data_IF_745692051725
#
_entry.id   IF_745692051725
#
_cell.length_a   1.000
_cell.length_b   1.000
_cell.length_c   1.000
_cell.angle_alpha   90.00
_cell.angle_beta   90.00
_cell.angle_gamma   90.00
#
_symmetry.space_group_name_H-M   'P 1'
#
loop_
_entity.id
_entity.type
_entity.pdbx_description
1 polymer ?
#
# COMPACT_ATOMS: atom_id res chain seq x y z
N UNK A 1 12.45 51.85 36.74
CA UNK A 1 11.98 50.67 37.54
C UNK A 1 12.09 49.42 36.76
N UNK A 2 12.78 48.59 37.09
CA UNK A 2 13.76 47.72 36.95
C UNK A 2 13.00 46.01 36.84
N UNK A 3 13.35 45.40 35.91
CA UNK A 3 12.64 43.31 36.13
C UNK A 3 11.72 43.54 35.51
N UNK A 4 10.77 42.57 34.58
CA UNK A 4 11.84 40.83 34.55
C UNK A 4 11.30 40.29 32.88
N UNK A 5 12.59 40.19 32.44
CA UNK A 5 11.69 38.68 31.36
C UNK A 5 11.88 37.18 31.95
N UNK A 6 10.47 36.93 31.63
CA UNK A 6 9.96 35.49 32.10
C UNK A 6 10.12 34.60 30.94
N UNK A 7 11.40 33.80 30.57
CA UNK A 7 11.43 32.78 29.97
C UNK A 7 10.52 31.65 30.95
N UNK A 8 10.13 30.78 30.17
CA UNK A 8 9.32 29.61 30.54
C UNK A 8 8.44 28.57 29.07
N UNK A 9 9.72 27.88 28.81
CA UNK A 9 8.95 26.24 28.01
C UNK A 9 8.32 26.59 27.19
N UNK A 10 8.80 25.94 25.97
CA UNK A 10 8.29 25.46 24.93
C UNK A 10 7.19 24.06 25.10
N UNK A 11 6.28 23.92 25.24
CA UNK A 11 5.92 22.34 24.78
C UNK A 11 6.58 22.18 23.83
N UNK A 12 6.96 20.45 24.22
CA UNK A 12 7.77 19.68 23.78
C UNK A 12 6.89 19.35 22.12
N UNK A 13 7.43 18.67 20.84
CA UNK A 13 6.93 18.44 20.07
C UNK A 13 5.84 17.27 20.32
N UNK A 14 4.92 16.90 20.33
CA UNK A 14 4.23 15.71 20.04
C UNK A 14 4.71 14.87 18.99
N UNK A 15 5.39 13.56 19.09
CA UNK A 15 5.86 12.61 18.63
C UNK A 15 4.78 11.85 18.04
N UNK A 16 4.85 11.55 16.85
CA UNK A 16 4.15 10.34 16.49
C UNK A 16 4.32 9.12 17.38
N UNK A 17 3.18 9.16 18.33
CA UNK A 17 3.41 7.87 19.41
C UNK A 17 1.72 7.20 19.04
N UNK A 18 1.70 6.50 18.10
CA UNK A 18 1.02 4.99 18.06
C UNK A 18 1.96 4.21 17.17
N UNK A 19 2.77 3.56 18.19
CA UNK A 19 3.64 2.64 18.51
C UNK A 19 3.26 1.62 19.70
N UNK A 20 2.49 0.96 19.55
CA UNK A 20 1.54 -0.16 20.55
C UNK A 20 0.65 -1.43 20.13
N UNK A 21 1.14 -2.47 20.23
CA UNK A 21 0.27 -3.89 20.32
C UNK A 21 0.34 -4.41 18.56
N UNK A 22 1.05 -4.50 17.84
CA UNK A 22 0.74 -5.25 16.89
C UNK A 22 0.63 -6.82 17.03
N UNK A 23 -0.90 -6.69 17.30
CA UNK A 23 -1.69 -7.57 16.47
C UNK A 23 -3.39 -6.43 16.40
N UNK A 24 -3.10 -5.94 15.55
CA UNK A 24 -4.58 -5.47 15.23
C UNK A 24 -5.42 -6.60 14.87
N UNK A 25 -6.24 -7.20 15.51
CA UNK A 25 -7.49 -8.17 15.30
C UNK A 25 -8.11 -7.71 13.66
N UNK A 26 -8.32 -9.39 13.31
CA UNK A 26 -9.38 -9.63 11.90
C UNK A 26 -10.50 -9.01 11.59
N UNK A 27 -10.91 -7.75 11.96
CA UNK A 27 -11.78 -7.82 11.94
C UNK A 27 -12.35 -6.13 11.12
N UNK A 28 -10.84 -5.35 10.45
CA UNK A 28 -10.95 -4.22 9.72
C UNK A 28 -10.95 -4.38 8.03
N UNK A 29 -11.68 -5.28 7.65
CA UNK A 29 -12.18 -5.50 6.46
C UNK A 29 -13.67 -5.07 6.45
N UNK A 30 -14.29 -3.71 6.71
CA UNK A 30 -15.52 -3.64 6.44
C UNK A 30 -15.79 -3.84 4.84
N UNK A 31 -16.85 -4.78 4.68
CA UNK A 31 -17.37 -4.93 3.21
C UNK A 31 -16.76 -4.11 1.72
N UNK A 32 -16.81 -2.71 2.42
CA UNK A 32 -16.56 -1.26 1.37
C UNK A 32 -15.27 -1.59 1.51
N UNK A 33 -14.47 -1.78 1.78
CA UNK A 33 -12.86 -1.45 1.98
C UNK A 33 -12.69 -3.04 1.14
N UNK A 34 -12.97 -3.84 1.38
CA UNK A 34 -12.46 -5.04 0.14
C UNK A 34 -12.85 -5.17 -1.63
N UNK A 35 -14.20 -4.90 -1.24
CA UNK A 35 -14.69 -4.62 -2.57
C UNK A 35 -13.71 -3.42 -3.62
N UNK A 36 -13.31 -2.34 -2.46
CA UNK A 36 -12.62 -1.38 -3.55
C UNK A 36 -11.76 -1.66 -3.61
N UNK A 37 -10.59 -2.09 -2.78
CA UNK A 37 -9.22 -3.03 -2.94
C UNK A 37 -9.66 -4.14 -4.12
N UNK A 38 -10.38 -4.99 -4.12
CA UNK A 38 -10.69 -5.91 -5.42
C UNK A 38 -10.25 -5.36 -6.65
N UNK A 39 -11.68 -4.39 -6.26
CA UNK A 39 -12.09 -3.77 -7.90
C UNK A 39 -10.54 -2.70 -8.15
N UNK A 40 -9.82 -1.91 -7.23
CA UNK A 40 -8.63 -1.23 -7.65
C UNK A 40 -7.42 -2.20 -8.16
N UNK A 41 -7.47 -3.36 -7.66
CA UNK A 41 -6.42 -4.12 -8.30
C UNK A 41 -6.74 -5.21 -9.57
N UNK A 42 -8.00 -4.99 -10.32
CA UNK A 42 -8.29 -5.46 -11.56
C UNK A 42 -8.05 -4.45 -12.67
N UNK A 43 -7.62 -3.11 -12.07
CA UNK A 43 -7.46 -1.99 -12.50
C UNK A 43 -6.10 -2.05 -13.29
N UNK A 44 -5.18 -2.63 -12.39
CA UNK A 44 -4.08 -2.67 -11.95
C UNK A 44 -3.25 -3.49 -13.80
N UNK A 45 -2.46 -2.91 -14.57
CA UNK A 45 -1.67 -3.82 -15.23
C UNK A 45 -1.19 -5.03 -14.75
N UNK A 46 -1.67 -6.47 -15.54
CA UNK A 46 -0.80 -7.65 -15.15
C UNK A 46 0.99 -7.31 -15.74
N UNK A 47 1.36 -7.76 -15.12
CA UNK A 47 3.09 -7.86 -15.59
C UNK A 47 3.71 -6.97 -14.71
N UNK A 48 4.89 -6.25 -15.55
CA UNK A 48 5.61 -5.29 -14.85
C UNK A 48 5.00 -3.98 -15.30
N UNK A 49 4.77 -3.06 -14.36
CA UNK A 49 4.41 -1.49 -14.77
C UNK A 49 5.03 -0.67 -13.83
N UNK A 50 5.80 0.40 -14.05
CA UNK A 50 6.29 1.70 -13.30
C UNK A 50 5.09 2.57 -12.49
N UNK A 51 5.07 3.07 -11.85
CA UNK A 51 3.61 4.16 -11.42
C UNK A 51 4.33 4.93 -10.06
N UNK A 52 3.13 5.83 -9.42
CA UNK A 52 3.63 6.39 -8.35
C UNK A 52 2.49 6.05 -7.19
N UNK A 53 3.27 5.92 -6.31
CA UNK A 53 2.59 5.63 -5.06
C UNK A 53 2.83 7.03 -4.02
N UNK A 54 2.11 7.79 -3.27
CA UNK A 54 2.37 9.17 -2.46
C UNK A 54 3.69 9.90 -2.57
N UNK A 55 3.71 9.81 -4.20
CA UNK A 55 4.84 10.92 -4.51
C UNK A 55 5.68 9.97 -5.20
N UNK A 56 6.16 9.11 -4.55
CA UNK A 56 7.33 8.24 -4.88
C UNK A 56 7.02 7.27 -5.84
N UNK A 57 8.06 6.90 -7.31
CA UNK A 57 8.26 5.93 -7.99
C UNK A 57 8.36 4.77 -7.43
N UNK A 58 7.33 4.11 -8.39
CA UNK A 58 7.69 2.40 -7.60
C UNK A 58 7.57 1.38 -8.97
N UNK A 59 8.61 0.57 -9.36
CA UNK A 59 7.56 -0.96 -10.03
C UNK A 59 7.18 -1.77 -9.49
N UNK A 60 6.36 -2.46 -10.14
CA UNK A 60 5.66 -2.94 -9.62
C UNK A 60 5.00 -4.33 -10.50
N UNK A 61 5.30 -5.65 -10.28
CA UNK A 61 4.49 -6.65 -10.70
C UNK A 61 3.51 -6.98 -10.25
N UNK A 62 2.64 -7.41 -11.59
CA UNK A 62 1.06 -8.20 -10.74
C UNK A 62 1.32 -9.70 -11.41
N UNK A 63 0.91 -10.59 -10.64
CA UNK A 63 1.00 -12.10 -11.61
C UNK A 63 -0.17 -12.29 -11.32
N UNK A 64 -1.04 -13.28 -11.81
CA UNK A 64 -2.14 -14.45 -11.88
C UNK A 64 -1.47 -15.28 -12.13
N UNK A 65 -2.50 -16.45 -11.74
CA UNK A 65 -2.10 -18.11 -12.01
C UNK A 65 -3.19 -18.49 -13.20
N UNK A 66 -2.80 -19.53 -14.01
CA UNK A 66 -3.53 -19.99 -14.70
C UNK A 66 -5.12 -20.31 -14.74
N UNK A 67 -5.47 -20.46 -13.29
CA UNK A 67 -6.66 -20.69 -13.61
C UNK A 67 -8.01 -19.50 -12.77
N UNK A 68 -6.74 -18.00 -12.46
CA UNK A 68 -6.76 -16.68 -12.26
C UNK A 68 -7.34 -17.20 -10.52
N UNK A 69 -7.54 -17.81 -9.39
CA UNK A 69 -7.54 -18.22 -8.46
C UNK A 69 -6.47 -17.90 -7.18
N UNK A 70 -5.75 -17.10 -7.92
CA UNK A 70 -4.42 -16.44 -7.44
C UNK A 70 -3.94 -15.54 -8.01
N UNK A 71 -3.58 -14.44 -7.66
CA UNK A 71 -3.38 -13.45 -7.97
C UNK A 71 -2.00 -12.79 -7.18
N UNK A 72 -0.71 -12.78 -7.01
CA UNK A 72 0.37 -12.26 -6.31
C UNK A 72 0.58 -10.66 -6.77
N UNK A 73 1.13 -9.69 -5.95
CA UNK A 73 2.18 -8.84 -6.68
C UNK A 73 3.39 -8.29 -5.75
N UNK A 74 4.50 -7.35 -6.53
CA UNK A 74 5.78 -7.39 -5.70
C UNK A 74 5.77 -5.99 -6.22
N UNK A 75 6.24 -5.27 -5.36
CA UNK A 75 6.37 -3.81 -5.73
C UNK A 75 7.37 -3.70 -4.80
N UNK A 76 8.57 -2.93 -5.54
CA UNK A 76 9.83 -2.03 -4.55
C UNK A 76 9.82 -0.77 -5.09
N UNK A 77 10.44 0.27 -4.18
CA UNK A 77 10.54 1.73 -4.61
C UNK A 77 11.43 2.10 -5.51
N UNK A 78 11.25 2.84 -6.92
CA UNK A 78 12.57 2.75 -7.41
C UNK A 78 13.43 3.66 -6.87
N UNK A 79 14.94 3.55 -6.03
CA UNK A 79 15.54 4.47 -5.99
C UNK A 79 15.80 4.33 -4.37
N UNK A 80 14.92 3.41 -4.01
CA UNK A 80 14.32 3.65 -2.20
C UNK A 80 14.71 2.31 -2.12
N UNK A 81 14.52 1.65 -0.04
CA UNK A 81 14.39 0.92 0.09
C UNK A 81 12.80 0.10 0.92
N UNK A 82 11.51 1.01 0.16
CA UNK A 82 10.40 0.47 0.34
C UNK A 82 10.07 -0.54 -0.58
N UNK A 83 9.32 -1.90 0.13
CA UNK A 83 8.60 -2.77 -0.82
C UNK A 83 7.28 -2.83 -0.31
N UNK A 84 6.04 -3.63 -1.33
CA UNK A 84 5.45 -4.04 -0.66
C UNK A 84 5.09 -5.52 -1.00
N UNK A 85 4.44 -6.17 -0.24
CA UNK A 85 3.61 -7.92 -1.55
C UNK A 85 2.91 -8.59 -1.18
N UNK A 86 1.98 -9.26 -2.10
CA UNK A 86 1.13 -10.06 -1.18
C UNK A 86 0.77 -10.75 -1.84
N UNK A 87 -0.20 -11.96 -1.39
CA UNK A 87 -0.73 -12.95 -1.93
C UNK A 87 -2.55 -12.74 -1.75
N UNK A 88 -3.54 -13.33 -3.13
CA UNK A 88 -4.58 -12.88 -2.59
C UNK A 88 -5.07 -14.17 -3.03
N UNK A 89 -5.63 -14.89 -2.64
CA UNK A 89 -6.15 -15.88 -3.15
C UNK A 89 -8.24 -16.06 -3.18
N UNK A 90 -8.70 -16.70 -4.25
CA UNK A 90 -9.99 -16.62 -4.18
C UNK A 90 -10.80 -18.35 -3.89
N UNK A 91 -10.64 -18.20 -2.67
CA UNK A 91 -11.24 -19.20 -2.24
C UNK A 91 -12.79 -19.80 -2.08
N UNK A 92 -13.67 -20.65 -1.94
CA UNK A 92 -15.15 -20.84 -2.13
C UNK A 92 -15.76 -20.35 -0.79
N UNK A 93 -14.84 -19.85 0.05
CA UNK A 93 -15.30 -18.98 1.59
C UNK A 93 -15.72 -17.45 1.38
N UNK A 94 -14.54 -17.08 -0.14
CA UNK A 94 -14.59 -15.59 -0.48
C UNK A 94 -12.44 -15.01 -0.66
N UNK A 95 -12.52 -14.01 -0.77
CA UNK A 95 -10.79 -13.57 -1.39
C UNK A 95 -10.39 -13.73 0.32
N UNK A 96 -9.08 -13.76 -0.06
CA UNK A 96 -8.12 -14.04 1.52
C UNK A 96 -7.07 -13.02 1.18
N UNK A 97 -6.29 -12.42 1.97
CA UNK A 97 -5.44 -11.35 1.60
C UNK A 97 -4.33 -11.89 2.36
N UNK A 98 -2.78 -12.31 2.03
CA UNK A 98 -1.90 -12.29 2.85
C UNK A 98 -0.51 -11.86 2.29
N UNK A 99 -0.51 -10.65 3.05
CA UNK A 99 0.65 -9.51 2.99
C UNK A 99 1.92 -10.67 3.64
N UNK A 100 3.12 -10.25 2.90
CA UNK A 100 4.09 -11.41 3.48
C UNK A 100 4.64 -10.23 4.74
N UNK A 101 5.36 -8.91 4.12
CA UNK A 101 6.18 -8.10 5.36
C UNK A 101 5.43 -7.05 6.19
N UNK A 102 4.44 -6.91 5.89
CA UNK A 102 3.91 -5.69 6.35
C UNK A 102 2.01 -6.10 6.42
N UNK A 103 1.48 -5.10 7.36
CA UNK A 103 -0.16 -4.85 7.47
C UNK A 103 -0.96 -4.96 6.09
N UNK A 104 -2.09 -5.71 6.14
CA UNK A 104 -3.30 -5.29 5.46
C UNK A 104 -3.62 -3.91 5.07
N UNK A 105 -3.48 -3.46 6.39
CA UNK A 105 -3.26 -2.04 5.50
C UNK A 105 -3.23 -1.25 4.85
N UNK A 106 -1.61 -1.38 5.04
CA UNK A 106 -0.37 -0.86 4.04
C UNK A 106 -0.70 -1.22 2.88
N UNK A 107 -0.72 -3.12 2.41
CA UNK A 107 -1.12 -3.39 0.94
C UNK A 107 -2.49 -3.07 0.32
N UNK A 108 -3.48 -2.71 1.54
CA UNK A 108 -4.88 -2.06 0.50
C UNK A 108 -4.23 -0.56 0.58
N UNK A 109 -3.67 -0.19 1.05
CA UNK A 109 -3.44 1.47 0.89
C UNK A 109 -2.41 1.89 -0.36
N UNK A 110 -1.89 0.93 -0.49
CA UNK A 110 -0.94 0.59 -2.01
C UNK A 110 -1.81 0.67 -2.86
N UNK A 111 -2.45 -0.25 -2.96
CA UNK A 111 -3.76 -1.04 -4.30
C UNK A 111 -4.47 -0.19 -4.43
N UNK A 112 -5.06 0.46 -3.23
CA UNK A 112 -5.89 2.20 -3.58
C UNK A 112 -5.05 3.33 -4.14
N UNK A 113 -3.79 3.28 -3.51
CA UNK A 113 -3.46 4.76 -3.78
C UNK A 113 -2.14 4.20 -5.36
N UNK A 114 -1.70 3.34 -5.52
CA UNK A 114 -0.89 2.97 -6.87
C UNK A 114 -1.54 3.46 -8.50
N UNK A 115 -0.57 4.45 -8.81
CA UNK A 115 -1.21 4.92 -9.88
C UNK A 115 0.00 4.46 -11.17
N UNK A 116 -0.33 3.33 -11.63
CA UNK A 116 0.83 2.91 -12.86
C UNK A 116 0.84 3.76 -14.18
N UNK A 117 1.99 3.86 -14.53
CA UNK A 117 2.44 4.84 -15.55
C UNK A 117 1.67 4.39 -16.72
N UNK A 118 0.64 5.23 -18.06
CA UNK A 118 0.96 4.42 -19.13
C UNK A 118 1.96 3.97 -19.42
N UNK A 119 2.06 2.74 -20.09
CA UNK A 119 3.03 2.07 -20.84
C UNK A 119 3.26 3.01 -22.25
N UNK A 120 4.33 3.20 -22.87
CA UNK A 120 4.27 3.85 -23.76
C UNK A 120 3.94 3.15 -24.93
N UNK A 121 2.81 3.70 -25.31
CA UNK A 121 2.51 3.31 -26.39
C UNK A 121 3.80 2.96 -27.79
N UNK A 122 3.91 2.07 -27.67
CA UNK A 122 4.70 1.78 -29.35
C UNK A 122 4.33 1.90 -30.61
N UNK A 123 4.20 2.74 -30.83
CA UNK A 123 3.74 3.40 -32.37
C UNK A 123 4.16 2.37 -33.22
N UNK A 124 3.07 1.88 -34.01
CA UNK A 124 3.36 0.60 -34.73
C UNK A 124 4.50 1.40 -36.19
N UNK A 125 5.63 0.82 -36.40
CA UNK A 125 6.68 1.13 -37.62
C UNK A 125 5.72 1.26 -39.16
#
# INVERSE_FOLDING_TARGET
>A
MLKSRKRGVRPRSRACEHCADGVLSEHWIEDGHLTAFLAALEQLPTGYSEGLYRGTRWGVTLSASSDERRRWLWGEELGGVGRVSFNLFMLGSGPMLRPCEMSAEDVIAFVLGYQPEEAPQTAPL
#
